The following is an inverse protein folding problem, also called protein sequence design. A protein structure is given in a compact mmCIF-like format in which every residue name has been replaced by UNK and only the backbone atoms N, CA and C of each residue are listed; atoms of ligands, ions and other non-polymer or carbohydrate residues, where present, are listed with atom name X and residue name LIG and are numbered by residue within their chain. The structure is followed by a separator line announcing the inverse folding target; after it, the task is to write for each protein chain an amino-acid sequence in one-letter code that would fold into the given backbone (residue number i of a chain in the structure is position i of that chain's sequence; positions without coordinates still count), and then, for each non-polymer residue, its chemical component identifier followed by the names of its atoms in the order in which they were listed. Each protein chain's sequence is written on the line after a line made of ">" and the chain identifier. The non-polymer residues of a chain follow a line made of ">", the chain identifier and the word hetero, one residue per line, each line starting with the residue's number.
data_IF_530648144741
#
_entry.id   IF_530648144741
#
_cell.length_a   1.000
_cell.length_b   1.000
_cell.length_c   1.000
_cell.angle_alpha   90.00
_cell.angle_beta   90.00
_cell.angle_gamma   90.00
#
_symmetry.space_group_name_H-M   'P 1'
#
loop_
_entity.id
_entity.type
_entity.pdbx_description
1 polymer ?
#
# COMPACT_ATOMS: atom_id res chain seq x y z
N UNK A 1 -6.32 -8.13 2.98
CA UNK A 1 -6.65 -7.26 2.12
C UNK A 1 -7.46 -6.56 3.22
N UNK A 2 -7.55 -4.94 3.53
CA UNK A 2 -8.48 -4.18 4.59
C UNK A 2 -8.51 -3.09 3.56
N UNK A 3 -9.99 -3.46 2.60
CA UNK A 3 -10.39 -2.09 2.10
C UNK A 3 -11.02 -0.80 2.93
N UNK A 4 -9.99 0.49 2.57
CA UNK A 4 -10.80 1.48 3.74
C UNK A 4 -10.89 2.81 3.08
N UNK A 5 -12.15 3.44 2.61
CA UNK A 5 -11.94 4.93 2.14
C UNK A 5 -12.67 4.93 0.38
N UNK A 6 -12.59 3.73 0.08
CA UNK A 6 -13.42 3.62 -1.25
C UNK A 6 -14.55 4.12 -1.45
N UNK A 7 -14.68 5.03 -2.65
CA UNK A 7 -16.31 5.59 -3.06
C UNK A 7 -16.69 4.68 -3.95
N UNK A 8 -17.95 4.80 -3.84
CA UNK A 8 -19.07 4.28 -5.44
C UNK A 8 -18.84 5.52 -6.10
N UNK A 9 -17.74 5.15 -7.70
CA UNK A 9 -17.82 5.94 -8.36
C UNK A 9 -19.16 6.85 -9.03
N UNK A 10 -19.55 7.65 -8.37
CA UNK A 10 -20.96 8.46 -8.97
C UNK A 10 -20.87 9.67 -8.13
N UNK A 11 -20.46 10.79 -8.40
CA UNK A 11 -19.82 11.87 -7.95
C UNK A 11 -21.65 12.66 -8.11
N UNK A 12 -22.64 12.37 -6.75
CA UNK A 12 -23.54 13.61 -6.84
C UNK A 12 -23.13 15.15 -7.29
N UNK A 13 -23.76 16.36 -7.82
CA UNK A 13 -23.73 17.32 -8.65
C UNK A 13 -23.10 18.31 -7.32
N UNK A 14 -23.60 17.76 -5.86
CA UNK A 14 -23.50 18.47 -4.55
C UNK A 14 -22.15 17.93 -4.05
N UNK A 15 -21.18 16.76 -4.77
CA UNK A 15 -20.16 16.46 -4.01
C UNK A 15 -20.20 15.82 -2.70
N UNK A 16 -21.37 14.96 -2.62
CA UNK A 16 -21.25 13.67 -1.44
C UNK A 16 -21.36 12.62 -1.96
N UNK A 17 -20.12 12.45 -2.18
CA UNK A 17 -19.19 10.87 -2.45
C UNK A 17 -20.07 9.47 -1.25
N UNK A 18 -20.85 8.56 -1.61
CA UNK A 18 -21.10 7.88 -0.89
C UNK A 18 -19.85 6.75 -0.62
N UNK A 19 -19.39 6.20 0.24
CA UNK A 19 -18.45 4.99 0.78
C UNK A 19 -18.73 3.64 0.03
N UNK A 20 -17.79 3.08 -0.31
CA UNK A 20 -18.53 1.62 -1.31
C UNK A 20 -18.94 0.91 -0.19
N UNK A 21 -19.90 0.08 -0.28
CA UNK A 21 -19.93 -1.27 1.19
C UNK A 21 -19.00 -1.95 1.53
N UNK A 22 -19.17 -3.00 2.49
CA UNK A 22 -18.40 -4.14 2.45
C UNK A 22 -16.77 -3.24 3.20
N UNK A 23 -16.65 -1.84 3.67
CA UNK A 23 -15.15 -1.61 4.25
C UNK A 23 -15.47 -1.29 6.09
N UNK A 24 -14.41 -1.68 6.32
CA UNK A 24 -14.38 -1.14 8.23
C UNK A 24 -14.00 0.44 8.22
N UNK A 25 -14.94 1.55 9.44
CA UNK A 25 -14.41 2.33 9.39
C UNK A 25 -13.37 2.65 9.62
N UNK A 26 -12.43 3.38 8.88
CA UNK A 26 -11.21 3.83 8.82
C UNK A 26 -10.77 4.39 10.03
N UNK A 27 -11.00 5.39 11.27
CA UNK A 27 -10.77 5.65 12.34
C UNK A 27 -10.67 4.10 13.22
N UNK A 28 -11.28 3.70 12.99
CA UNK A 28 -11.89 2.31 13.95
C UNK A 28 -10.49 1.69 13.87
N UNK A 29 -10.49 1.40 12.33
CA UNK A 29 -9.08 0.32 11.87
C UNK A 29 -7.92 0.53 12.03
N UNK A 30 -7.72 2.36 12.09
CA UNK A 30 -6.57 2.78 12.23
C UNK A 30 -6.49 3.08 13.91
N UNK A 31 -7.61 3.06 14.45
CA UNK A 31 -6.64 2.92 16.18
C UNK A 31 -6.42 1.51 16.27
N UNK A 32 -6.84 0.60 15.92
CA UNK A 32 -6.61 -1.14 16.14
C UNK A 32 -5.11 -1.20 15.76
N UNK A 33 -4.73 -1.10 14.80
CA UNK A 33 -3.39 -1.13 13.76
C UNK A 33 -2.43 -0.17 14.76
N UNK A 34 -2.62 1.03 14.86
CA UNK A 34 -1.54 2.04 15.43
C UNK A 34 -0.60 1.43 16.72
N UNK A 35 -1.41 0.43 17.54
CA UNK A 35 -0.49 -0.27 18.36
C UNK A 35 0.66 -1.22 17.88
N UNK A 36 0.36 -2.10 16.98
CA UNK A 36 0.81 -2.80 15.90
C UNK A 36 2.18 -2.33 15.46
N UNK A 37 1.58 -0.96 14.14
CA UNK A 37 2.65 -0.41 13.42
C UNK A 37 3.65 0.40 14.34
N UNK A 38 3.88 1.21 15.73
CA UNK A 38 4.47 1.68 16.58
C UNK A 38 5.18 1.41 17.24
N UNK A 39 4.82 -0.53 17.55
CA UNK A 39 5.45 -0.83 18.66
C UNK A 39 7.36 -1.35 18.10
N UNK A 40 8.16 -0.78 19.16
CA UNK A 40 9.58 -1.21 18.69
C UNK A 40 10.32 -2.29 18.42
N UNK A 41 9.11 -3.30 19.01
CA UNK A 41 9.81 -4.91 19.12
C UNK A 41 9.08 -5.42 17.81
N UNK A 42 8.34 -5.15 17.16
CA UNK A 42 7.83 -5.80 15.97
C UNK A 42 8.22 -4.90 14.86
N UNK A 43 9.12 -5.51 13.91
CA UNK A 43 9.53 -5.48 12.34
C UNK A 43 8.92 -5.27 11.57
N UNK A 44 8.53 -3.92 10.75
CA UNK A 44 7.52 -4.02 10.09
C UNK A 44 8.08 -4.02 8.75
N UNK A 45 7.92 -5.07 7.77
CA UNK A 45 8.69 -5.01 6.26
C UNK A 45 7.52 -4.62 5.50
N UNK A 46 8.23 -3.87 4.35
CA UNK A 46 7.30 -3.60 3.52
C UNK A 46 8.04 -3.16 1.86
N UNK A 47 7.69 -3.03 0.45
CA UNK A 47 8.15 -2.59 -0.99
C UNK A 47 7.72 -0.84 -0.46
N UNK A 48 8.34 -0.11 -0.92
CA UNK A 48 8.67 1.34 -1.50
C UNK A 48 7.79 2.02 0.41
N UNK A 49 7.96 1.69 1.45
CA UNK A 49 7.64 1.88 2.65
C UNK A 49 7.45 3.19 2.72
N UNK A 50 8.36 4.02 1.99
CA UNK A 50 8.18 5.70 2.11
C UNK A 50 6.86 6.34 1.76
N UNK A 51 6.33 5.34 0.62
CA UNK A 51 5.12 5.77 0.78
C UNK A 51 3.65 5.41 1.51
N UNK A 52 3.48 4.39 1.78
CA UNK A 52 2.84 4.21 3.06
C UNK A 52 3.12 4.65 4.19
N UNK A 53 4.37 4.64 4.76
CA UNK A 53 4.59 5.54 6.01
C UNK A 53 3.75 7.22 6.28
N UNK A 54 4.13 7.82 4.96
CA UNK A 54 3.67 9.00 4.40
C UNK A 54 1.83 9.21 4.28
N UNK A 55 1.42 8.12 4.30
CA UNK A 55 -0.58 8.26 4.33
C UNK A 55 -0.27 7.54 5.80
N UNK A 56 0.15 6.93 6.11
CA UNK A 56 0.05 6.70 7.64
C UNK A 56 0.36 7.66 8.92
N UNK A 57 1.38 8.28 8.54
CA UNK A 57 1.67 9.61 9.47
C UNK A 57 0.82 10.68 9.04
N UNK A 58 -0.44 11.24 8.23
CA UNK A 58 -1.54 11.60 8.28
C UNK A 58 -2.61 11.31 9.08
N UNK A 59 -2.60 10.05 9.19
CA UNK A 59 -3.41 9.36 10.43
C UNK A 59 -3.07 9.81 11.84
N UNK A 60 -1.96 10.18 11.90
CA UNK A 60 -1.17 10.06 13.09
C UNK A 60 -0.41 9.23 14.17
N UNK A 61 -0.34 8.10 12.50
CA UNK A 61 0.77 6.86 13.16
C UNK A 61 1.98 6.99 12.55
N UNK A 62 2.83 6.82 13.35
CA UNK A 62 4.32 6.49 12.84
C UNK A 62 4.84 4.89 12.79
N UNK A 63 5.20 4.75 11.74
CA UNK A 63 5.71 3.25 11.51
C UNK A 63 7.33 2.97 11.93
N UNK A 64 7.47 2.57 12.96
CA UNK A 64 8.78 1.93 13.80
C UNK A 64 8.40 0.68 14.49
N UNK A 65 9.82 -0.21 14.13
CA UNK A 65 11.31 0.04 13.24
C UNK A 65 10.11 -0.44 12.17
N UNK A 66 10.93 0.15 11.04
CA UNK A 66 10.48 -0.95 9.60
C UNK A 66 12.10 -1.12 8.28
N UNK A 67 11.40 -2.33 7.53
CA UNK A 67 12.95 -2.56 6.78
C UNK A 67 12.11 -2.22 5.32
N UNK A 68 12.58 -1.74 3.79
CA UNK A 68 12.02 -1.26 3.24
C UNK A 68 12.86 -2.65 1.98
N UNK A 69 12.17 -3.80 1.34
CA UNK A 69 12.83 -4.30 0.57
C UNK A 69 13.44 -3.91 -0.71
N UNK A 70 12.56 -2.40 -1.36
CA UNK A 70 13.06 -1.87 -2.62
C UNK A 70 14.22 -1.32 -1.87
N UNK A 71 14.41 -0.26 -1.11
CA UNK A 71 15.83 0.07 -0.98
C UNK A 71 16.71 -0.81 -0.22
N UNK A 72 16.65 -1.97 0.08
CA UNK A 72 17.58 -3.24 0.71
C UNK A 72 18.18 -3.55 -0.60
N UNK A 73 17.30 -4.14 -1.97
CA UNK A 73 17.37 -4.30 -3.24
C UNK A 73 18.15 -2.91 -3.96
N UNK A 74 17.74 -1.82 -3.78
CA UNK A 74 18.80 -1.16 -4.51
C UNK A 74 20.00 -1.02 -3.71
N UNK A 75 20.27 -0.96 -2.63
CA UNK A 75 21.79 -0.52 -1.75
C UNK A 75 22.41 -2.35 -2.47
N UNK A 76 21.86 -2.95 -2.19
CA UNK A 76 22.90 -4.14 -3.17
C UNK A 76 23.09 -4.38 -4.31
N UNK A 77 22.34 -4.14 -5.08
CA UNK A 77 22.01 -4.29 -6.96
C UNK A 77 21.80 -3.07 -7.41
N UNK A 78 22.52 -1.73 -7.06
CA UNK A 78 22.16 -0.44 -7.54
C UNK A 78 22.77 -0.91 -9.48
N UNK A 79 21.50 -0.38 -10.21
CA UNK A 79 22.22 -0.55 -11.92
C UNK A 79 22.11 -1.69 -12.31
N UNK A 80 21.96 -2.86 -11.68
CA UNK A 80 21.79 -3.61 -12.05
C UNK A 80 20.33 -4.40 -12.63
N UNK A 81 19.43 -3.97 -12.10
CA UNK A 81 17.99 -4.38 -12.32
C UNK A 81 16.62 -3.13 -11.93
N UNK A 82 16.04 -3.75 -12.04
CA UNK A 82 14.52 -2.62 -11.24
C UNK A 82 14.08 -3.32 -9.89
N UNK A 83 14.29 -2.29 -9.41
CA UNK A 83 13.47 -3.37 -8.01
C UNK A 83 12.18 -2.81 -7.64
N UNK A 84 11.57 -2.96 -8.61
CA UNK A 84 9.73 -3.13 -8.09
C UNK A 84 10.09 -4.47 -7.95
N UNK A 85 8.17 -4.54 -6.85
CA UNK A 85 8.14 -5.69 -6.17
C UNK A 85 8.25 -7.06 -7.44
N UNK A 86 7.45 -6.67 -8.31
CA UNK A 86 7.19 -7.76 -9.86
C UNK A 86 8.41 -7.96 -9.90
N UNK A 87 9.55 -7.30 -10.06
CA UNK A 87 11.20 -7.52 -10.85
C UNK A 87 11.35 -8.84 -9.55
N UNK A 88 11.56 -7.60 -7.95
CA UNK A 88 12.28 -8.77 -7.15
C UNK A 88 11.46 -10.05 -6.64
N UNK A 89 10.12 -10.32 -6.86
CA UNK A 89 9.33 -11.09 -6.24
C UNK A 89 9.89 -12.57 -7.67
N UNK A 90 10.23 -11.99 -8.82
CA UNK A 90 10.37 -13.03 -9.97
C UNK A 90 11.85 -13.55 -9.91
N UNK A 91 13.03 -12.37 -9.77
CA UNK A 91 14.03 -13.42 -9.55
C UNK A 91 14.81 -14.08 -8.15
N UNK A 92 14.03 -13.25 -7.02
CA UNK A 92 14.45 -14.24 -6.03
C UNK A 92 13.24 -15.12 -5.66
N UNK A 93 12.01 -15.34 -5.80
CA UNK A 93 11.10 -16.12 -5.39
C UNK A 93 10.36 -17.22 -6.61
N UNK A 94 10.90 -16.72 -7.68
CA UNK A 94 10.10 -17.09 -9.18
C UNK A 94 8.88 -17.45 -9.64
N UNK A 95 8.43 -16.71 -8.31
CA UNK A 95 7.02 -15.79 -8.44
C UNK A 95 6.78 -15.07 -9.22
N UNK A 96 5.48 -14.87 -10.44
CA UNK A 96 5.20 -13.35 -11.20
C UNK A 96 4.16 -13.37 -10.76
N UNK A 97 3.93 -12.27 -10.10
CA UNK A 97 2.80 -11.26 -9.20
C UNK A 97 1.80 -11.02 -10.68
N UNK A 98 0.55 -10.76 -10.17
CA UNK A 98 -0.84 -10.19 -11.46
C UNK A 98 0.02 -9.43 -11.30
N UNK A 99 0.29 -8.57 -12.55
CA UNK A 99 0.25 -7.13 -13.05
C UNK A 99 -0.69 -6.39 -12.47
N UNK A 100 -0.28 -5.36 -11.97
CA UNK A 100 -1.99 -4.38 -11.53
C UNK A 100 -2.29 -3.84 -12.91
N UNK A 101 -1.94 -3.54 -14.05
CA UNK A 101 -2.41 -2.97 -15.32
C UNK A 101 -3.60 -4.28 -15.58
N UNK A 102 -3.71 -5.17 -15.30
CA UNK A 102 -4.39 -6.76 -15.74
C UNK A 102 -5.39 -6.49 -14.81
N UNK A 103 -5.65 -5.50 -13.38
CA UNK A 103 -6.63 -5.71 -12.46
C UNK A 103 -7.29 -4.15 -12.88
N UNK A 104 -6.70 -2.55 -13.56
CA UNK A 104 -7.14 -1.81 -13.36
C UNK A 104 -7.79 -1.74 -15.05
N UNK A 105 -9.09 -1.50 -14.70
CA UNK A 105 -9.81 -1.47 -15.61
C UNK A 105 -9.40 -0.43 -16.96
N UNK A 106 -8.84 -0.55 -18.10
CA UNK A 106 -8.68 0.38 -19.24
C UNK A 106 -9.46 0.45 -20.21
N UNK A 107 -10.89 1.64 -19.25
CA UNK A 107 -11.81 2.12 -19.84
C UNK A 107 -11.45 3.39 -21.03
N UNK A 108 -10.91 3.06 -22.10
CA UNK A 108 -11.40 4.08 -22.92
C UNK A 108 -12.57 5.23 -22.54
N UNK A 109 -13.02 5.98 -21.94
CA UNK A 109 -13.97 7.14 -22.30
C UNK A 109 -14.15 6.82 -24.07
N UNK A 110 -14.78 6.73 -24.57
CA UNK A 110 -15.33 6.67 -25.87
C UNK A 110 -16.03 8.33 -25.87
#
# INVERSE_FOLDING_TARGET
>A
YIPLGHTTGGGDLFGATALAPNQLPLDATIKVMKPLLEDPAILKIGQNMKYDWKIFARHGVRITPFDDTMLMSYAMHAGTHNHGMDELSDRYLGHSPIPIKSLLWSGKAQ
#
